data_IF_381114606233
#
_entry.id   IF_381114606233
#
_cell.length_a   1.000
_cell.length_b   1.000
_cell.length_c   1.000
_cell.angle_alpha   90.00
_cell.angle_beta   90.00
_cell.angle_gamma   90.00
#
_symmetry.space_group_name_H-M   'P 1'
#
loop_
_entity.id
_entity.type
_entity.pdbx_description
1 polymer ?
#
# COMPACT_ATOMS: atom_id res chain seq x y z
N UNK A 1 11.57 11.75 14.76
CA UNK A 1 11.96 10.29 13.92
C UNK A 1 11.19 10.08 12.82
N UNK A 2 10.80 10.38 12.06
CA UNK A 2 9.66 10.22 10.72
C UNK A 2 10.96 9.53 9.74
N UNK A 3 10.22 8.54 9.26
CA UNK A 3 10.86 7.52 8.53
C UNK A 3 11.23 8.49 7.22
N UNK A 4 12.12 8.35 6.61
CA UNK A 4 12.92 9.02 5.57
C UNK A 4 12.13 8.56 4.27
N UNK A 5 11.07 8.38 3.88
CA UNK A 5 9.99 7.05 2.79
C UNK A 5 9.79 8.35 1.70
N UNK A 6 9.47 9.58 2.19
CA UNK A 6 8.72 10.43 1.44
C UNK A 6 9.69 11.37 -0.10
N UNK A 7 10.61 10.94 0.25
CA UNK A 7 12.24 11.54 -0.76
C UNK A 7 11.31 10.89 -1.77
N UNK A 8 10.94 11.82 -2.66
CA UNK A 8 10.42 11.68 -4.32
C UNK A 8 10.42 10.07 -4.97
N UNK A 9 8.84 9.69 -4.94
CA UNK A 9 8.76 7.86 -5.76
C UNK A 9 9.45 8.82 -7.05
N UNK A 10 10.15 8.13 -8.18
CA UNK A 10 10.53 8.58 -9.01
C UNK A 10 8.93 8.35 -10.49
N UNK A 11 9.00 8.45 -11.34
CA UNK A 11 7.84 8.26 -12.35
C UNK A 11 7.88 6.66 -12.71
N UNK A 12 8.46 5.97 -12.52
CA UNK A 12 8.99 4.85 -13.06
C UNK A 12 8.24 4.14 -11.48
N UNK A 13 8.94 4.33 -10.28
CA UNK A 13 8.49 3.65 -9.47
C UNK A 13 6.60 3.57 -8.80
N UNK A 14 6.32 5.18 -8.90
CA UNK A 14 4.71 5.22 -9.31
C UNK A 14 4.03 4.18 -10.21
N UNK A 15 4.40 4.04 -11.20
CA UNK A 15 3.94 2.80 -11.93
C UNK A 15 3.40 1.54 -11.15
N UNK A 16 4.11 1.09 -9.94
CA UNK A 16 4.03 0.01 -9.71
C UNK A 16 3.25 0.13 -8.12
N UNK A 17 2.51 1.91 -7.64
CA UNK A 17 2.08 2.23 -6.27
C UNK A 17 0.59 1.87 -6.33
N UNK A 18 0.05 1.53 -5.20
CA UNK A 18 -1.31 2.04 -5.06
C UNK A 18 -0.76 3.05 -3.70
N UNK A 19 -1.88 3.44 -3.91
CA UNK A 19 -2.56 4.75 -2.54
C UNK A 19 -4.10 3.92 -2.02
N UNK A 20 -3.87 3.78 -0.75
CA UNK A 20 -5.58 3.65 -0.48
C UNK A 20 -5.63 4.32 0.95
N UNK A 21 -7.19 4.85 0.69
CA UNK A 21 -7.91 5.51 1.76
C UNK A 21 -8.13 4.50 2.96
N UNK A 22 -8.41 4.52 4.10
CA UNK A 22 -9.26 3.62 5.03
C UNK A 22 -10.69 4.92 5.26
N UNK A 23 -11.46 5.11 5.15
CA UNK A 23 -12.79 5.46 5.05
C UNK A 23 -13.60 5.43 6.65
N UNK A 24 -12.86 5.84 7.69
CA UNK A 24 -13.36 5.66 8.99
C UNK A 24 -12.51 7.00 9.58
N UNK A 25 -13.52 7.27 10.98
CA UNK A 25 -12.97 8.00 11.97
C UNK A 25 -12.80 7.39 13.05
N UNK A 26 -12.90 6.05 13.07
CA UNK A 26 -12.67 5.17 14.34
C UNK A 26 -11.38 5.19 14.60
N UNK A 27 -10.53 4.70 15.98
CA UNK A 27 -9.37 4.06 15.84
C UNK A 27 -9.32 2.56 15.68
N UNK A 28 -7.81 2.64 15.08
CA UNK A 28 -7.83 1.22 13.92
C UNK A 28 -6.36 0.90 14.40
N UNK A 29 -5.96 -0.81 14.54
CA UNK A 29 -4.35 -0.99 14.33
C UNK A 29 -4.21 -0.84 12.76
N UNK A 30 -3.31 -0.08 12.51
CA UNK A 30 -2.94 0.36 11.02
C UNK A 30 -2.13 -0.55 11.15
N UNK A 31 -0.86 -1.09 11.58
CA UNK A 31 0.00 -2.34 11.10
C UNK A 31 -1.08 -3.42 10.90
N UNK A 32 -1.72 -3.62 11.58
CA UNK A 32 -2.73 -4.93 11.88
C UNK A 32 -3.53 -4.75 9.99
N UNK A 33 -4.17 -3.87 9.91
CA UNK A 33 -4.96 -3.80 8.38
C UNK A 33 -3.54 -3.60 7.36
N UNK A 34 -2.60 -3.10 7.47
CA UNK A 34 -1.28 -3.55 6.31
C UNK A 34 -1.46 -4.77 6.48
N UNK A 35 -0.60 -6.22 7.28
CA UNK A 35 -0.32 -6.94 7.19
C UNK A 35 -1.88 -7.85 6.87
N UNK A 36 -3.04 -7.58 7.19
CA UNK A 36 -4.31 -7.94 6.51
C UNK A 36 -4.34 -8.09 5.07
N UNK A 37 -4.00 -6.90 4.56
CA UNK A 37 -4.31 -6.53 2.76
C UNK A 37 -3.15 -7.49 2.07
N UNK A 38 -2.08 -7.22 3.12
CA UNK A 38 -1.02 -8.17 2.70
C UNK A 38 -1.14 -9.39 2.29
N UNK A 39 -1.66 -9.97 3.36
CA UNK A 39 -2.09 -11.42 3.65
C UNK A 39 -3.72 -12.06 2.33
N UNK A 40 -4.13 -11.17 1.99
CA UNK A 40 -5.18 -10.83 1.32
C UNK A 40 -5.00 -10.87 -0.11
N UNK A 41 -4.15 -9.68 -0.45
CA UNK A 41 -3.34 -9.92 -1.83
C UNK A 41 -3.04 -10.60 -1.99
N UNK A 42 -2.02 -11.57 -1.48
CA UNK A 42 -0.70 -12.51 -1.56
C UNK A 42 -0.11 -11.94 -3.03
N UNK A 43 0.44 -11.05 -2.61
CA UNK A 43 1.53 -10.57 -3.96
C UNK A 43 2.51 -11.56 -4.61
N UNK A 44 2.50 -11.67 -5.64
CA UNK A 44 3.66 -13.06 -5.99
C UNK A 44 5.05 -12.56 -5.66
N UNK A 45 5.29 -11.14 -6.13
CA UNK A 45 6.72 -10.43 -5.79
C UNK A 45 6.87 -10.09 -4.52
N UNK A 46 6.19 -9.96 -3.51
CA UNK A 46 5.69 -9.10 -2.75
C UNK A 46 5.49 -7.85 -2.64
N UNK A 47 4.85 -7.41 -1.32
CA UNK A 47 4.56 -5.49 -1.22
C UNK A 47 5.56 -4.71 -0.29
N UNK A 48 5.44 -3.72 -0.24
CA UNK A 48 6.01 -2.97 0.67
C UNK A 48 4.69 -1.89 1.00
N UNK A 49 4.26 -2.07 2.19
CA UNK A 49 3.50 -1.08 2.93
C UNK A 49 3.68 -0.06 3.53
N UNK A 50 2.88 1.26 3.31
CA UNK A 50 3.80 2.40 4.49
C UNK A 50 2.53 3.41 4.79
N UNK A 51 2.37 4.15 5.67
CA UNK A 51 1.76 5.08 6.20
C UNK A 51 2.05 6.60 5.62
N UNK A 52 1.27 7.06 4.47
CA UNK A 52 1.72 8.31 3.96
C UNK A 52 0.78 9.26 4.62
N UNK A 53 -0.41 8.98 5.92
CA UNK A 53 -1.30 10.48 6.11
C UNK A 53 -1.98 9.64 7.05
N UNK A 54 -3.20 10.80 7.43
CA UNK A 54 -4.07 10.34 7.68
C UNK A 54 -5.27 9.16 7.53
N UNK A 55 -4.92 8.04 7.41
CA UNK A 55 -5.54 6.74 7.15
C UNK A 55 -5.44 6.24 5.64
N UNK A 56 -4.04 7.01 4.90
CA UNK A 56 -3.49 6.95 3.66
C UNK A 56 -2.54 5.98 3.90
N UNK A 57 -2.54 4.88 2.97
CA UNK A 57 -1.31 4.18 2.73
C UNK A 57 -0.96 4.00 1.08
N UNK A 58 0.20 3.80 1.22
CA UNK A 58 1.52 3.55 -0.11
C UNK A 58 1.57 2.07 0.38
N UNK A 59 0.98 1.62 -1.27
CA UNK A 59 1.08 -0.27 -1.04
C UNK A 59 2.12 -0.23 -2.51
N UNK A 60 3.56 -0.21 -2.15
CA UNK A 60 4.63 -0.72 -3.75
C UNK A 60 4.34 -1.87 -4.32
N UNK A 61 4.49 -2.50 -4.85
CA UNK A 61 4.00 -3.72 -5.53
C UNK A 61 5.91 -4.13 -5.76
N UNK A 62 5.80 -5.18 -6.11
CA UNK A 62 7.15 -5.70 -6.74
C UNK A 62 7.35 -5.93 -8.07
N UNK A 63 5.82 -6.44 -8.47
CA UNK A 63 5.54 -6.39 -10.24
C UNK A 63 3.84 -5.68 -10.84
N UNK A 64 4.08 -5.21 -11.38
CA UNK A 64 3.09 -5.11 -12.28
C UNK A 64 1.50 -5.53 -12.02
N UNK A 65 1.68 -6.89 -12.58
CA UNK A 65 0.38 -7.98 -12.59
C UNK A 65 -0.08 -7.73 -11.17
N UNK A 66 0.68 -7.84 -9.87
CA UNK A 66 0.62 -7.82 -8.59
C UNK A 66 -0.68 -6.62 -8.53
N UNK A 67 0.07 -5.56 -8.70
CA UNK A 67 -0.87 -3.85 -8.68
C UNK A 67 -2.22 -4.20 -9.63
N UNK A 68 -2.03 -5.09 -10.67
CA UNK A 68 -3.64 -5.18 -11.67
C UNK A 68 -3.80 -5.96 -10.81
N UNK A 69 -4.16 -6.82 -10.60
CA UNK A 69 -4.83 -8.19 -10.14
C UNK A 69 -5.70 -7.39 -8.75
N UNK A 70 -5.31 -6.29 -7.57
CA UNK A 70 -5.62 -5.84 -7.01
C UNK A 70 -6.18 -4.72 -7.36
N UNK A 71 -6.27 -3.87 -8.33
CA UNK A 71 -6.81 -2.86 -8.62
C UNK A 71 -8.47 -3.45 -9.44
N UNK A 72 -8.02 -4.91 -10.33
CA UNK A 72 -9.15 -5.70 -11.06
C UNK A 72 -10.20 -6.15 -10.05
N UNK A 73 -9.49 -6.68 -8.82
CA UNK A 73 -10.48 -7.79 -8.05
C UNK A 73 -10.76 -7.05 -6.47
N UNK A 74 -9.98 -6.27 -5.94
CA UNK A 74 -9.76 -4.94 -4.81
C UNK A 74 -9.41 -6.33 -4.04
N UNK A 75 -9.64 -5.99 -2.42
CA UNK A 75 -9.11 -6.72 -1.81
C UNK A 75 -10.26 -7.36 -0.69
#
# INVERSE_FOLDING_TARGET
MLPVLCRGISKEKANFCLVGKLLTDRPFNAEALKLTLEMIWRPVKGLTSVGIGKNLFLFQFNHSLDRRCVLDNGP
#
